data_IF_251940814457
#
_entry.id   IF_251940814457
#
_cell.length_a   1.000
_cell.length_b   1.000
_cell.length_c   1.000
_cell.angle_alpha   90.00
_cell.angle_beta   90.00
_cell.angle_gamma   90.00
#
_symmetry.space_group_name_H-M   'P 1'
#
loop_
_entity.id
_entity.type
_entity.pdbx_description
1 polymer ?
#
# COMPACT_ATOMS: atom_id res chain seq x y z
N UNK A 1 -14.89 -66.09 -17.18
CA UNK A 1 -14.83 -65.36 -18.54
C UNK A 1 -15.35 -64.75 -18.91
N UNK A 2 -16.06 -63.56 -19.06
CA UNK A 2 -17.30 -63.00 -20.17
C UNK A 2 -16.73 -61.75 -20.13
N UNK A 3 -16.12 -61.15 -21.73
CA UNK A 3 -16.01 -60.03 -22.23
C UNK A 3 -17.06 -59.35 -22.48
N UNK A 4 -17.42 -58.09 -21.85
CA UNK A 4 -18.52 -56.81 -22.38
C UNK A 4 -17.69 -55.90 -22.94
N UNK A 5 -18.64 -55.96 -24.53
CA UNK A 5 -18.41 -54.68 -25.60
C UNK A 5 -19.07 -53.69 -24.95
N UNK A 6 -18.21 -52.64 -25.18
CA UNK A 6 -18.81 -51.07 -25.43
C UNK A 6 -19.47 -50.59 -26.08
N UNK A 7 -20.96 -50.12 -26.19
CA UNK A 7 -21.64 -49.73 -27.47
C UNK A 7 -21.42 -48.57 -27.56
N UNK A 8 -21.44 -47.97 -28.71
CA UNK A 8 -21.46 -46.39 -29.22
C UNK A 8 -22.55 -45.69 -29.36
N UNK A 9 -22.88 -44.83 -28.45
CA UNK A 9 -24.21 -44.25 -29.10
C UNK A 9 -24.23 -42.76 -29.69
N UNK A 10 -24.55 -42.96 -30.97
CA UNK A 10 -24.13 -41.59 -31.83
C UNK A 10 -25.34 -40.79 -31.26
N UNK A 11 -25.07 -39.60 -31.35
CA UNK A 11 -25.83 -38.45 -31.11
C UNK A 11 -26.21 -37.97 -32.69
N UNK A 12 -27.17 -37.55 -33.01
CA UNK A 12 -27.54 -36.53 -34.10
C UNK A 12 -28.01 -35.63 -33.77
N UNK A 13 -27.06 -34.52 -34.97
CA UNK A 13 -26.95 -33.17 -34.70
C UNK A 13 -28.39 -32.54 -34.80
N UNK A 14 -29.61 -31.83 -34.78
CA UNK A 14 -30.45 -31.26 -35.44
C UNK A 14 -30.16 -29.56 -35.69
N UNK A 15 -30.45 -29.35 -36.91
CA UNK A 15 -30.44 -28.14 -37.34
C UNK A 15 -31.39 -27.54 -37.32
N UNK A 16 -31.84 -26.37 -36.15
CA UNK A 16 -32.36 -25.71 -36.67
C UNK A 16 -32.42 -23.94 -37.29
N UNK A 17 -33.25 -23.92 -38.06
CA UNK A 17 -33.30 -22.98 -38.91
C UNK A 17 -34.09 -21.94 -38.26
N UNK A 18 -33.64 -20.75 -37.64
CA UNK A 18 -34.30 -19.92 -37.36
C UNK A 18 -34.43 -18.65 -38.04
N UNK A 19 -36.18 -18.06 -38.28
CA UNK A 19 -36.09 -17.26 -38.90
C UNK A 19 -36.06 -16.05 -38.49
N UNK A 20 -35.61 -15.06 -39.21
CA UNK A 20 -34.77 -13.72 -38.51
C UNK A 20 -36.28 -13.08 -38.72
N UNK A 21 -36.00 -12.10 -36.97
CA UNK A 21 -37.12 -11.31 -37.11
C UNK A 21 -36.63 -9.38 -37.41
N UNK A 22 -37.21 -8.88 -37.93
CA UNK A 22 -36.55 -7.66 -38.64
C UNK A 22 -36.83 -6.56 -37.24
N UNK A 23 -35.87 -6.22 -36.89
CA UNK A 23 -36.62 -5.08 -35.68
C UNK A 23 -36.26 -3.71 -36.40
N UNK A 24 -37.11 -3.11 -36.11
CA UNK A 24 -36.91 -1.44 -36.64
C UNK A 24 -35.28 -0.89 -35.68
N UNK A 25 -34.44 -0.02 -36.09
CA UNK A 25 -33.47 0.49 -35.47
C UNK A 25 -34.33 1.80 -34.79
N UNK A 26 -34.50 2.23 -33.64
CA UNK A 26 -35.29 3.40 -32.95
C UNK A 26 -34.01 4.08 -33.10
N UNK A 27 -33.60 5.65 -33.48
CA UNK A 27 -32.30 6.47 -33.62
C UNK A 27 -32.05 6.81 -32.10
N UNK A 28 -30.32 6.48 -32.44
CA UNK A 28 -29.98 7.01 -30.94
C UNK A 28 -29.94 8.36 -31.16
N UNK A 29 -30.54 8.93 -29.57
CA UNK A 29 -30.32 10.12 -29.31
C UNK A 29 -28.51 10.65 -29.04
N UNK A 30 -28.42 11.34 -29.40
CA UNK A 30 -26.47 12.06 -29.67
C UNK A 30 -26.74 12.52 -27.87
N UNK A 31 -26.13 11.69 -27.42
CA UNK A 31 -25.22 12.00 -25.53
C UNK A 31 -24.29 12.69 -25.96
N UNK A 32 -24.47 14.17 -25.79
CA UNK A 32 -23.41 15.20 -25.26
C UNK A 32 -22.26 14.17 -24.70
N UNK A 33 -20.92 13.93 -24.83
CA UNK A 33 -20.25 13.68 -24.25
C UNK A 33 -19.75 15.25 -24.01
N UNK A 34 -19.71 15.96 -22.62
CA UNK A 34 -19.26 17.22 -22.44
C UNK A 34 -17.67 16.50 -22.13
N UNK A 35 -16.67 17.17 -23.01
CA UNK A 35 -15.42 17.08 -22.84
C UNK A 35 -14.55 18.11 -22.14
N UNK A 36 -14.19 17.41 -20.94
CA UNK A 36 -13.53 18.06 -19.77
C UNK A 36 -12.28 18.37 -20.66
N UNK A 37 -11.87 19.59 -21.32
CA UNK A 37 -11.06 20.42 -21.33
C UNK A 37 -10.01 21.11 -19.83
N UNK A 38 -8.91 20.20 -19.97
CA UNK A 38 -8.29 20.08 -18.83
C UNK A 38 -7.63 21.48 -18.56
N UNK A 39 -7.69 22.02 -17.84
CA UNK A 39 -7.50 23.73 -17.70
C UNK A 39 -5.62 23.49 -17.66
N UNK A 40 -4.89 24.14 -18.33
CA UNK A 40 -3.82 23.90 -18.57
C UNK A 40 -2.79 24.39 -17.38
N UNK A 41 -2.05 23.05 -16.32
CA UNK A 41 -1.51 23.11 -15.57
C UNK A 41 -0.24 24.34 -15.85
N UNK A 42 0.29 25.20 -14.58
CA UNK A 42 1.14 25.95 -14.82
C UNK A 42 2.05 25.33 -14.98
N UNK A 43 3.82 25.76 -15.64
CA UNK A 43 4.64 25.33 -16.14
C UNK A 43 5.33 24.63 -14.56
N UNK A 44 5.11 23.43 -14.03
CA UNK A 44 5.83 22.67 -12.66
C UNK A 44 7.45 22.68 -12.86
N UNK A 45 8.08 23.56 -12.35
CA UNK A 45 9.59 23.62 -11.96
C UNK A 45 9.72 22.57 -11.05
N UNK A 46 10.22 21.57 -11.67
CA UNK A 46 10.91 20.28 -11.00
C UNK A 46 11.87 21.24 -9.89
N UNK A 47 11.11 21.19 -8.73
CA UNK A 47 12.18 21.38 -7.62
C UNK A 47 13.21 20.11 -7.72
N UNK A 48 14.17 20.31 -7.30
CA UNK A 48 15.40 19.03 -7.22
C UNK A 48 15.01 18.77 -5.85
N UNK A 49 15.49 17.67 -5.59
CA UNK A 49 14.90 16.82 -4.17
C UNK A 49 16.12 17.45 -3.52
N UNK A 50 15.25 18.15 -2.65
CA UNK A 50 15.24 18.82 -1.13
C UNK A 50 16.18 17.48 -0.19
N UNK A 51 16.99 17.90 -0.75
CA UNK A 51 18.26 16.97 0.83
C UNK A 51 17.38 16.91 2.31
N UNK A 52 17.22 16.14 2.92
CA UNK A 52 16.84 15.79 3.69
C UNK A 52 17.75 15.94 5.09
N UNK A 53 17.78 17.01 5.66
CA UNK A 53 18.36 17.39 6.67
C UNK A 53 17.95 16.97 8.58
N UNK A 54 19.30 16.03 9.04
CA UNK A 54 19.27 14.89 9.73
C UNK A 54 18.90 15.95 11.04
N UNK A 55 17.97 15.71 11.32
CA UNK A 55 17.45 16.65 12.45
C UNK A 55 17.92 16.36 14.36
N UNK A 56 17.82 17.11 14.89
CA UNK A 56 18.29 16.06 16.28
C UNK A 56 17.14 14.90 16.70
N UNK A 57 17.83 14.08 17.52
CA UNK A 57 17.49 12.95 18.48
C UNK A 57 16.18 13.04 18.90
N UNK A 58 15.10 13.37 18.99
CA UNK A 58 14.11 13.42 19.73
C UNK A 58 13.69 12.45 20.33
N UNK A 59 13.37 12.61 21.72
CA UNK A 59 13.33 11.64 22.77
C UNK A 59 11.18 11.82 22.43
N UNK A 60 10.97 10.85 22.29
CA UNK A 60 9.35 9.99 22.68
C UNK A 60 9.22 9.14 23.31
N UNK A 61 8.74 9.50 24.46
CA UNK A 61 8.86 8.30 25.21
C UNK A 61 8.09 7.73 25.50
N UNK A 62 7.70 6.55 25.20
CA UNK A 62 6.77 5.91 25.45
C UNK A 62 6.83 4.02 25.94
N UNK A 63 5.86 4.02 26.86
CA UNK A 63 6.17 2.57 27.27
C UNK A 63 6.36 1.29 26.23
N UNK A 64 7.24 0.81 25.98
CA UNK A 64 7.45 -0.40 25.06
C UNK A 64 8.16 -1.31 25.74
N UNK A 65 7.99 -2.51 25.71
CA UNK A 65 7.94 -3.91 25.43
C UNK A 65 8.41 -4.71 24.47
N UNK A 66 9.42 -4.89 23.97
CA UNK A 66 10.24 -5.54 22.73
C UNK A 66 11.22 -5.47 22.03
N UNK A 67 11.94 -5.87 21.11
CA UNK A 67 13.12 -6.15 20.70
C UNK A 67 13.90 -4.84 19.94
N UNK A 68 12.63 -4.44 19.27
CA UNK A 68 12.78 -2.86 18.50
C UNK A 68 11.80 -2.40 18.29
N UNK A 69 12.19 -1.29 18.79
CA UNK A 69 11.28 0.40 18.19
C UNK A 69 12.17 1.37 17.28
N UNK A 70 11.94 1.35 16.37
CA UNK A 70 12.34 2.63 15.58
C UNK A 70 11.32 3.27 15.46
N UNK A 71 11.43 4.79 14.76
CA UNK A 71 10.38 5.55 14.16
C UNK A 71 10.88 7.04 13.63
N UNK A 72 10.36 7.99 12.46
CA UNK A 72 10.79 8.70 12.21
C UNK A 72 9.85 9.62 11.57
N UNK A 73 10.02 11.00 11.53
CA UNK A 73 9.42 11.92 11.13
C UNK A 73 9.92 12.89 10.21
N UNK A 74 9.05 13.32 8.96
CA UNK A 74 9.70 14.40 8.56
C UNK A 74 8.61 15.47 8.10
N UNK A 75 9.15 16.62 8.24
CA UNK A 75 8.66 17.94 8.36
C UNK A 75 8.50 18.45 6.99
N UNK A 76 7.64 18.46 6.51
CA UNK A 76 7.90 19.11 5.08
C UNK A 76 8.23 20.64 4.85
N UNK A 77 7.36 21.38 5.91
CA UNK A 77 7.90 22.59 5.90
C UNK A 77 9.16 23.03 5.90
N UNK A 78 9.49 22.87 6.65
CA UNK A 78 11.31 22.58 7.56
C UNK A 78 11.98 22.06 6.69
N UNK A 79 11.76 20.78 6.37
CA UNK A 79 12.39 19.93 5.53
C UNK A 79 13.71 19.09 6.74
N UNK A 80 12.93 19.18 8.07
CA UNK A 80 14.03 18.42 8.92
C UNK A 80 13.01 16.83 9.38
N UNK A 81 13.99 16.22 9.32
CA UNK A 81 14.16 14.59 10.25
C UNK A 81 14.18 14.29 11.31
N UNK A 82 13.24 13.84 11.50
CA UNK A 82 13.46 13.82 13.24
C UNK A 82 13.18 12.12 13.77
N UNK A 83 13.90 11.13 14.27
CA UNK A 83 13.18 10.11 14.91
C UNK A 83 14.56 9.61 15.96
N UNK A 84 14.10 8.07 16.57
CA UNK A 84 15.21 7.52 17.30
C UNK A 84 15.35 6.01 16.17
N UNK A 85 16.58 5.37 16.29
CA UNK A 85 16.81 3.74 15.58
C UNK A 85 16.16 3.81 14.53
N UNK A 86 16.72 4.64 13.50
CA UNK A 86 15.84 5.37 12.25
C UNK A 86 16.34 4.56 10.74
N UNK A 87 17.72 3.84 11.69
CA UNK A 87 18.64 3.25 10.17
C UNK A 87 18.74 1.59 10.70
N UNK A 88 18.02 1.01 12.07
CA UNK A 88 18.16 -0.15 11.69
C UNK A 88 16.58 -0.52 11.48
N UNK A 89 16.85 -2.17 10.61
CA UNK A 89 15.65 -3.19 9.84
C UNK A 89 15.03 -3.46 10.56
N UNK A 90 13.55 -3.49 10.08
CA UNK A 90 12.56 -4.47 10.52
C UNK A 90 12.10 -4.94 9.16
N UNK A 91 11.14 -6.30 9.05
CA UNK A 91 10.51 -6.59 8.02
C UNK A 91 9.47 -5.93 7.30
N UNK A 92 9.26 -5.35 6.08
CA UNK A 92 8.04 -4.55 6.06
C UNK A 92 6.67 -4.87 5.92
N UNK A 93 6.28 -6.35 5.97
CA UNK A 93 5.04 -6.53 5.92
C UNK A 93 4.05 -6.34 4.82
N UNK A 94 2.97 -6.18 4.86
CA UNK A 94 1.92 -5.31 4.23
C UNK A 94 2.19 -3.38 3.71
N UNK A 95 3.21 -2.80 4.26
CA UNK A 95 3.57 -2.01 4.18
C UNK A 95 4.11 -1.32 2.85
N UNK A 96 4.79 -2.15 2.47
CA UNK A 96 5.36 -2.52 0.81
C UNK A 96 4.14 -2.01 -0.08
N UNK A 97 3.12 -2.83 0.21
CA UNK A 97 1.99 -2.58 -0.89
C UNK A 97 1.63 -1.69 -1.92
N UNK A 98 1.95 -0.35 -0.83
CA UNK A 98 1.56 0.85 -1.28
C UNK A 98 3.37 1.43 -2.57
N UNK A 99 4.16 0.37 -2.55
CA UNK A 99 5.08 0.45 -3.56
C UNK A 99 4.07 -0.19 -4.60
N UNK A 100 4.07 -1.65 -4.08
CA UNK A 100 3.30 -2.80 -5.24
C UNK A 100 2.80 -2.03 -6.37
N UNK A 101 1.74 -1.27 -5.44
CA UNK A 101 0.24 -0.62 -5.99
C UNK A 101 1.21 0.74 -7.45
N UNK A 102 1.77 1.34 -6.67
CA UNK A 102 2.66 2.32 -7.36
C UNK A 102 3.39 1.75 -8.37
N UNK A 103 4.34 1.24 -8.54
CA UNK A 103 5.02 0.36 -9.27
C UNK A 103 4.35 -0.30 -10.58
N UNK A 104 3.02 -0.73 -10.29
CA UNK A 104 2.12 -1.17 -11.59
C UNK A 104 1.68 -0.10 -12.15
N UNK A 105 0.87 1.06 -11.10
CA UNK A 105 0.32 2.29 -12.20
C UNK A 105 1.26 2.95 -12.41
N UNK A 106 2.90 2.86 -12.68
CA UNK A 106 3.28 3.89 -13.40
C UNK A 106 4.04 3.35 -14.60
N UNK A 107 3.84 1.86 -14.33
CA UNK A 107 4.01 1.54 -16.01
C UNK A 107 2.92 1.43 -17.08
N UNK A 108 1.54 1.42 -16.51
CA UNK A 108 0.89 0.73 -16.76
C UNK A 108 -0.07 2.07 -18.11
N UNK A 109 -0.22 1.98 -18.91
CA UNK A 109 -0.49 3.46 -19.35
C UNK A 109 -2.10 3.13 -19.52
N UNK A 110 -2.66 2.49 -19.73
CA UNK A 110 -4.30 1.88 -19.31
C UNK A 110 -4.48 0.93 -18.44
N UNK A 111 -4.69 0.49 -17.44
CA UNK A 111 -4.81 -0.12 -16.28
C UNK A 111 -6.15 -1.03 -16.53
N UNK A 112 -6.12 -2.37 -16.52
CA UNK A 112 -7.43 -2.91 -16.90
C UNK A 112 -8.30 -2.64 -14.81
N UNK A 113 -9.71 -2.19 -15.55
CA UNK A 113 -10.51 -2.88 -14.52
C UNK A 113 -10.44 -3.94 -13.39
N UNK A 114 -9.91 -4.91 -13.66
CA UNK A 114 -9.48 -5.86 -12.72
C UNK A 114 -7.83 -5.91 -11.86
N UNK A 115 -7.12 -4.99 -12.68
CA UNK A 115 -6.02 -4.74 -12.01
C UNK A 115 -6.24 -3.32 -10.73
N UNK A 116 -6.88 -2.39 -11.26
CA UNK A 116 -7.19 -1.12 -10.86
C UNK A 116 -8.43 -1.35 -9.55
N UNK A 117 -9.03 -2.74 -9.62
CA UNK A 117 -9.33 -3.85 -8.60
C UNK A 117 -8.76 -4.05 -7.68
N UNK A 118 -7.35 -4.82 -7.81
CA UNK A 118 -6.27 -5.65 -7.20
C UNK A 118 -5.60 -4.71 -6.30
N UNK A 119 -5.52 -3.36 -6.82
CA UNK A 119 -4.49 -2.43 -5.82
C UNK A 119 -5.52 -1.56 -5.45
N UNK A 120 -7.01 -1.68 -5.37
CA UNK A 120 -7.67 -1.12 -4.92
C UNK A 120 -7.78 -1.73 -3.18
N UNK A 121 -7.93 -3.51 -3.30
CA UNK A 121 -8.20 -4.33 -2.24
C UNK A 121 -6.73 -4.45 -1.79
N UNK A 122 -5.80 -4.42 -2.34
CA UNK A 122 -4.21 -4.00 -1.92
C UNK A 122 -3.94 -3.23 -0.85
N UNK A 123 -4.38 -1.96 -1.50
CA UNK A 123 -4.66 -0.48 -0.36
C UNK A 123 -5.29 -0.86 0.63
N UNK A 124 -6.72 -0.83 0.05
CA UNK A 124 -7.38 -0.46 1.20
C UNK A 124 -8.16 -1.68 2.55
N UNK A 125 -8.02 -2.38 2.15
CA UNK A 125 -8.03 -4.05 2.83
C UNK A 125 -7.02 -5.14 3.40
N UNK A 126 -5.40 -4.31 2.51
CA UNK A 126 -4.29 -4.91 2.88
C UNK A 126 -4.63 -6.31 2.50
N UNK A 127 -5.58 -6.68 0.69
CA UNK A 127 -5.26 -7.82 0.69
C UNK A 127 -4.12 -8.94 0.15
N UNK A 128 -3.54 -9.63 0.24
CA UNK A 128 -2.64 -10.71 -0.34
C UNK A 128 -1.83 -10.80 -1.24
N UNK A 129 -3.02 -11.75 -2.11
CA UNK A 129 -3.44 -12.13 -3.13
C UNK A 129 -3.52 -11.07 -4.09
N UNK A 130 -4.02 -10.20 -3.81
CA UNK A 130 -4.02 -8.57 -4.74
C UNK A 130 -2.39 -8.46 -4.94
N UNK A 131 -2.54 -7.75 -3.70
CA UNK A 131 -0.64 -7.30 -3.70
C UNK A 131 0.68 -8.64 -4.76
N UNK A 132 0.20 -10.05 -4.58
CA UNK A 132 0.72 -10.91 -5.33
C UNK A 132 0.87 -10.64 -6.36
N UNK A 133 -0.38 -10.53 -7.28
CA UNK A 133 -0.79 -11.00 -8.43
C UNK A 133 -0.09 -9.39 -9.14
N UNK A 134 -0.17 -8.31 -8.57
CA UNK A 134 0.74 -6.91 -8.90
C UNK A 134 1.97 -6.79 -8.70
N UNK A 135 2.73 -7.57 -7.72
CA UNK A 135 4.04 -7.95 -7.32
C UNK A 135 4.57 -8.83 -8.93
N UNK A 136 3.92 -9.95 -8.76
CA UNK A 136 4.20 -10.86 -10.09
C UNK A 136 4.36 -10.43 -11.41
N UNK A 137 3.18 -9.58 -11.61
CA UNK A 137 3.23 -8.72 -13.08
C UNK A 137 4.31 -7.76 -13.05
N UNK A 138 4.87 -7.48 -12.11
CA UNK A 138 5.75 -6.30 -12.19
C UNK A 138 7.50 -7.07 -12.06
N UNK A 139 7.29 -8.70 -12.27
CA UNK A 139 8.49 -9.27 -12.44
C UNK A 139 9.36 -9.47 -11.28
N UNK A 140 8.49 -9.67 -9.95
CA UNK A 140 8.75 -10.30 -8.41
C UNK A 140 9.66 -9.32 -7.67
N UNK A 141 10.84 -9.56 -7.60
CA UNK A 141 11.85 -9.04 -7.14
C UNK A 141 12.36 -7.75 -7.40
N UNK A 142 12.22 -7.42 -8.84
CA UNK A 142 12.52 -6.30 -9.70
C UNK A 142 11.70 -5.62 -8.95
N UNK A 143 10.83 -5.47 -8.94
CA UNK A 143 9.76 -4.36 -8.44
C UNK A 143 10.80 -4.11 -7.26
N UNK A 144 10.50 -4.72 -6.03
CA UNK A 144 11.80 -4.37 -5.01
C UNK A 144 12.71 -3.12 -5.28
N UNK A 145 13.67 -4.12 -6.17
CA UNK A 145 14.86 -3.73 -6.31
C UNK A 145 14.76 -1.81 -7.10
N UNK A 146 13.34 -2.22 -8.36
CA UNK A 146 13.03 -0.45 -8.81
C UNK A 146 12.63 -0.15 -6.91
N UNK A 147 11.63 -0.44 -6.23
CA UNK A 147 11.65 0.84 -5.10
C UNK A 147 12.59 0.92 -4.40
N UNK A 148 13.54 0.54 -3.92
CA UNK A 148 14.95 0.79 -3.94
C UNK A 148 15.73 1.62 -4.64
N UNK A 149 16.08 1.89 -6.02
CA UNK A 149 16.61 3.01 -6.78
C UNK A 149 15.84 4.00 -7.13
N UNK A 150 14.65 3.98 -7.18
CA UNK A 150 13.71 5.30 -7.44
C UNK A 150 13.55 5.71 -6.48
N UNK A 151 13.36 5.77 -5.17
CA UNK A 151 13.15 6.27 -4.26
C UNK A 151 14.39 6.32 -3.36
N UNK A 152 15.13 6.06 -3.66
CA UNK A 152 17.14 5.92 -3.18
C UNK A 152 16.98 5.97 -1.64
N UNK A 153 16.44 4.59 -1.47
CA UNK A 153 16.64 3.81 -0.45
C UNK A 153 18.10 3.62 0.18
N UNK A 154 18.58 3.54 1.44
CA UNK A 154 19.71 3.19 1.41
C UNK A 154 19.96 1.97 2.44
N UNK A 155 19.30 1.72 3.21
CA UNK A 155 18.52 0.65 4.31
C UNK A 155 17.89 -0.60 4.01
N UNK A 156 17.38 -0.71 2.52
CA UNK A 156 16.60 -1.86 2.30
C UNK A 156 16.92 -2.74 1.58
N UNK A 157 16.81 -3.67 2.02
CA UNK A 157 17.21 -5.08 1.15
C UNK A 157 15.87 -5.83 0.65
N UNK A 158 16.26 -6.70 -0.28
CA UNK A 158 15.63 -7.46 -1.03
C UNK A 158 15.08 -8.78 -0.01
N UNK A 159 14.43 -9.28 0.55
CA UNK A 159 14.30 -10.71 0.43
C UNK A 159 13.45 -11.35 -0.62
N UNK A 160 14.54 -12.57 -1.12
CA UNK A 160 14.13 -13.15 -2.21
C UNK A 160 12.89 -14.19 -2.28
N UNK A 161 11.74 -13.50 -3.28
CA UNK A 161 10.41 -14.38 -3.46
C UNK A 161 9.37 -14.10 -2.27
N UNK A 162 9.67 -13.22 -1.73
CA UNK A 162 8.54 -12.56 -0.97
C UNK A 162 8.81 -11.05 0.04
N UNK A 163 8.01 -10.21 -0.79
CA UNK A 163 7.93 -8.89 -0.77
C UNK A 163 8.08 -8.27 0.69
N UNK A 164 6.92 -9.30 1.47
CA UNK A 164 6.54 -8.77 2.91
C UNK A 164 7.56 -8.94 3.57
N UNK A 165 8.74 -9.51 3.67
CA UNK A 165 9.50 -9.69 3.71
C UNK A 165 11.01 -8.67 3.53
N UNK A 166 10.54 -8.09 2.72
CA UNK A 166 11.65 -6.87 2.36
C UNK A 166 12.10 -6.32 3.57
N UNK A 167 13.38 -6.25 4.21
CA UNK A 167 13.85 -5.04 5.17
C UNK A 167 14.21 -3.77 5.06
N UNK A 168 13.83 -3.04 5.59
CA UNK A 168 13.77 -1.80 5.80
C UNK A 168 13.71 -0.50 6.55
N UNK A 169 14.70 0.50 7.06
CA UNK A 169 14.43 1.08 8.05
C UNK A 169 13.05 2.19 8.27
N UNK A 170 13.17 2.41 8.89
CA UNK A 170 12.56 3.68 9.59
C UNK A 170 12.34 5.47 8.34
N UNK A 171 14.16 5.59 8.71
CA UNK A 171 14.25 6.53 7.22
C UNK A 171 13.94 6.21 6.38
N UNK A 172 14.26 4.84 5.53
CA UNK A 172 13.81 4.54 4.29
C UNK A 172 11.84 4.79 3.97
N UNK A 173 11.20 4.08 5.29
CA UNK A 173 9.78 4.24 5.07
C UNK A 173 9.58 5.68 4.80
N UNK A 174 9.88 6.52 5.49
CA UNK A 174 10.02 8.22 5.40
C UNK A 174 10.04 8.63 3.63
N UNK A 175 11.38 7.83 3.48
CA UNK A 175 11.55 8.22 1.41
C UNK A 175 10.62 7.12 0.94
N UNK A 176 10.24 6.41 0.99
CA UNK A 176 8.89 5.51 0.76
C UNK A 176 7.85 6.76 0.55
N UNK A 177 7.91 6.92 1.69
CA UNK A 177 6.27 7.82 1.81
C UNK A 177 6.20 9.09 1.15
N UNK A 178 7.70 9.81 0.78
CA UNK A 178 8.41 10.94 0.21
C UNK A 178 7.67 10.87 -1.26
N UNK A 179 8.24 9.99 -1.74
CA UNK A 179 8.37 9.03 -3.14
C UNK A 179 7.22 8.74 -3.64
N UNK A 180 6.01 8.38 -2.98
CA UNK A 180 4.68 8.19 -3.02
C UNK A 180 4.07 9.57 -3.12
N UNK A 181 4.48 10.39 -2.64
CA UNK A 181 3.65 12.28 -2.21
C UNK A 181 3.79 12.84 -3.52
N UNK A 182 4.87 12.80 -4.07
CA UNK A 182 5.83 13.20 -4.79
C UNK A 182 5.25 12.85 -6.31
N UNK A 183 4.75 12.11 -6.59
CA UNK A 183 4.68 11.34 -7.59
C UNK A 183 5.66 10.43 -8.44
N UNK A 184 7.19 10.31 -7.49
CA UNK A 184 7.98 9.56 -8.49
C UNK A 184 7.72 8.45 -7.93
N UNK A 185 6.95 7.45 -7.40
CA UNK A 185 6.50 6.25 -7.25
C UNK A 185 5.26 6.03 -8.32
N UNK A 186 4.32 6.70 -8.16
CA UNK A 186 3.17 5.69 -9.66
C UNK A 186 3.39 6.74 -10.73
N UNK A 187 3.55 7.86 -10.39
CA UNK A 187 3.67 8.96 -11.29
C UNK A 187 2.74 9.94 -11.61
N UNK A 188 2.64 11.03 -12.25
CA UNK A 188 1.89 12.35 -12.15
C UNK A 188 0.11 12.01 -12.01
N UNK A 189 -0.13 10.95 -13.27
CA UNK A 189 -1.47 10.86 -13.46
C UNK A 189 -1.97 9.76 -12.39
N UNK A 190 -1.24 8.99 -11.25
CA UNK A 190 -1.68 8.03 -10.44
C UNK A 190 -1.82 8.08 -9.28
N UNK A 191 -0.62 9.33 -9.37
CA UNK A 191 -0.67 10.01 -7.70
C UNK A 191 -1.47 10.06 -6.76
N UNK A 192 -2.26 11.21 -7.60
CA UNK A 192 -3.27 11.33 -6.44
C UNK A 192 -4.99 10.10 -6.28
N UNK A 193 -4.61 9.32 -7.02
CA UNK A 193 -5.47 8.27 -7.32
C UNK A 193 -4.91 6.99 -5.82
N UNK A 194 -3.57 7.20 -6.34
CA UNK A 194 -2.96 6.18 -4.97
C UNK A 194 -3.36 6.97 -3.97
N UNK A 195 -2.92 7.91 -3.15
CA UNK A 195 -3.02 8.88 -1.93
C UNK A 195 -4.43 8.49 -1.46
N UNK A 196 -5.57 8.73 -2.59
CA UNK A 196 -7.06 8.41 -2.48
C UNK A 196 -6.88 7.04 -1.76
N UNK A 197 -6.87 5.89 -2.15
CA UNK A 197 -6.53 5.00 -1.61
C UNK A 197 -6.52 4.46 -0.54
N UNK A 198 -5.23 5.44 -0.09
CA UNK A 198 -4.60 5.42 1.41
C UNK A 198 -5.08 6.09 2.23
N UNK A 199 -5.88 7.24 1.86
CA UNK A 199 -6.83 7.70 2.60
C UNK A 199 -8.65 6.89 3.19
N UNK A 200 -8.53 5.97 1.94
CA UNK A 200 -9.25 5.47 2.06
C UNK A 200 -9.43 3.78 2.76
N UNK A 201 -8.50 3.63 3.35
CA UNK A 201 -7.92 1.93 3.84
C UNK A 201 -9.01 1.63 4.96
N UNK A 202 -9.23 0.40 5.14
CA UNK A 202 -10.43 -0.03 5.66
C UNK A 202 -10.01 -0.63 7.38
N UNK A 203 -11.08 -1.07 8.10
CA UNK A 203 -10.94 -2.14 9.11
C UNK A 203 -10.24 -1.77 10.10
N UNK A 204 -10.41 -2.38 11.33
CA UNK A 204 -8.87 -1.78 12.50
C UNK A 204 -8.62 -2.85 13.04
N UNK A 205 -7.74 -3.09 14.39
CA UNK A 205 -7.01 -3.50 14.67
C UNK A 205 -7.74 -4.96 15.49
N UNK A 206 -9.47 -4.46 15.18
CA UNK A 206 -9.96 -5.68 16.13
C UNK A 206 -9.99 -6.89 15.63
N UNK A 207 -10.03 -8.13 16.59
CA UNK A 207 -10.15 -9.68 15.66
C UNK A 207 -10.90 -9.40 14.75
N UNK A 208 -12.66 -9.54 14.24
CA UNK A 208 -13.04 -9.41 13.36
C UNK A 208 -12.58 -8.60 12.08
N UNK A 209 -12.58 -7.15 12.03
CA UNK A 209 -11.18 -6.74 10.91
C UNK A 209 -10.17 -7.45 10.61
N UNK A 210 -9.97 -8.58 11.29
CA UNK A 210 -8.34 -9.49 11.11
C UNK A 210 -8.42 -10.38 10.55
N UNK A 211 -8.00 -11.08 8.81
CA UNK A 211 -8.73 -12.49 8.29
C UNK A 211 -7.18 -12.54 7.95
N UNK A 212 -7.04 -14.06 7.12
CA UNK A 212 -5.88 -14.63 7.28
C UNK A 212 -5.05 -13.84 5.65
N UNK A 213 -5.81 -13.39 4.93
CA UNK A 213 -4.92 -12.96 3.67
C UNK A 213 -5.50 -11.45 3.30
N UNK A 214 -6.60 -11.10 4.49
CA UNK A 214 -7.25 -9.43 3.74
C UNK A 214 -7.61 -9.24 5.55
N UNK A 215 -7.14 -7.71 5.96
CA UNK A 215 -7.39 -7.17 7.23
C UNK A 215 -7.41 -6.35 6.75
N UNK A 216 -8.33 -5.53 8.32
CA UNK A 216 -7.85 -4.09 8.09
C UNK A 216 -6.84 -3.01 8.44
N UNK A 217 -6.48 -2.54 8.07
CA UNK A 217 -5.24 -1.77 8.38
C UNK A 217 -5.32 0.04 9.05
N UNK A 218 -6.85 0.50 9.01
CA UNK A 218 -6.95 1.89 9.54
C UNK A 218 -6.69 2.02 10.91
N UNK A 219 -5.57 1.32 11.84
CA UNK A 219 -5.23 2.58 12.71
C UNK A 219 -4.01 2.58 13.16
N UNK A 220 -3.44 3.06 14.60
CA UNK A 220 -1.78 3.47 14.42
C UNK A 220 -1.95 5.37 14.68
N UNK A 221 -0.77 5.28 14.12
CA UNK A 221 -0.69 6.70 13.52
C UNK A 221 -1.66 7.54 13.42
N UNK A 222 -3.16 7.08 12.54
CA UNK A 222 -4.29 8.10 12.60
C UNK A 222 -4.76 8.60 13.51
N UNK A 223 -5.16 7.27 14.48
CA UNK A 223 -5.28 7.67 16.01
C UNK A 223 -4.74 8.57 16.93
N UNK A 224 -3.68 8.74 16.20
CA UNK A 224 -2.81 9.74 17.40
C UNK A 224 -2.39 11.04 16.81
N UNK A 225 -3.39 11.30 15.56
CA UNK A 225 -3.59 12.73 15.01
C UNK A 225 -4.88 13.54 15.38
N UNK A 226 -4.69 14.71 15.55
CA UNK A 226 -6.17 15.80 15.47
C UNK A 226 -7.14 15.29 14.76
N UNK A 227 -8.19 14.98 15.58
CA UNK A 227 -9.78 14.54 14.45
C UNK A 227 -9.70 15.13 13.36
N UNK A 228 -9.91 16.52 13.50
CA UNK A 228 -9.60 17.42 11.78
C UNK A 228 -8.85 16.90 10.97
N UNK A 229 -7.57 16.56 11.14
CA UNK A 229 -6.95 16.33 10.31
C UNK A 229 -6.55 14.60 9.75
N UNK A 230 -7.26 14.19 10.66
CA UNK A 230 -7.34 12.90 10.01
C UNK A 230 -8.18 12.20 8.63
N UNK A 231 -8.93 12.79 8.15
CA UNK A 231 -9.48 12.78 7.02
C UNK A 231 -8.21 13.07 6.17
N UNK A 232 -7.62 13.76 6.14
CA UNK A 232 -6.00 13.74 4.92
C UNK A 232 -5.10 12.57 5.47
N UNK A 233 -5.19 12.24 5.58
CA UNK A 233 -4.03 10.51 6.56
C UNK A 233 -4.42 10.24 5.40
N UNK A 234 -3.33 10.27 4.35
CA UNK A 234 -2.95 8.64 3.78
C UNK A 234 -2.01 7.68 4.45
N UNK A 235 -2.90 6.45 4.33
CA UNK A 235 -1.69 5.25 5.44
C UNK A 235 -1.37 4.15 4.63
N UNK A 236 -0.43 3.24 4.61
CA UNK A 236 -0.13 1.69 4.91
C UNK A 236 0.54 1.14 5.71
N UNK A 237 -0.21 0.08 7.07
CA UNK A 237 0.47 -0.29 7.71
C UNK A 237 0.78 -1.51 7.29
N UNK A 238 1.43 -2.57 7.77
CA UNK A 238 2.37 -3.68 7.57
C UNK A 238 2.27 -4.18 9.14
N UNK A 239 1.68 -5.95 8.82
CA UNK A 239 1.56 -6.54 10.42
C UNK A 239 1.67 -8.02 10.13
N UNK A 240 2.16 -9.05 10.89
CA UNK A 240 2.49 -10.28 10.70
C UNK A 240 3.45 -11.21 12.53
N UNK A 241 2.50 -11.56 12.98
CA UNK A 241 2.86 -12.63 14.07
C UNK A 241 4.12 -13.65 13.43
N UNK A 242 4.99 -13.06 13.67
CA UNK A 242 5.77 -14.47 12.90
C UNK A 242 6.28 -15.52 14.09
N UNK A 243 5.88 -16.78 13.95
CA UNK A 243 6.20 -17.99 14.78
C UNK A 243 7.71 -18.36 14.91
N UNK A 244 8.39 -18.19 13.83
CA UNK A 244 10.04 -18.43 14.10
C UNK A 244 10.65 -17.50 14.88
N UNK A 245 10.40 -16.05 15.09
CA UNK A 245 10.74 -15.59 16.17
C UNK A 245 10.19 -15.69 17.04
N UNK A 246 8.93 -15.66 17.59
CA UNK A 246 7.70 -15.19 18.33
C UNK A 246 7.34 -14.04 18.49
N UNK A 247 7.87 -12.95 17.77
CA UNK A 247 7.47 -11.68 17.00
C UNK A 247 6.31 -11.15 16.60
N UNK A 248 5.17 -10.13 16.91
CA UNK A 248 4.77 -8.84 15.88
C UNK A 248 6.09 -8.51 15.20
N UNK A 249 6.09 -8.61 13.52
CA UNK A 249 6.37 -7.78 13.07
C UNK A 249 5.45 -6.31 12.74
N UNK A 250 5.74 -5.11 13.54
CA UNK A 250 4.83 -4.34 13.24
C UNK A 250 5.32 -3.42 12.60
N UNK A 251 4.33 -1.88 11.45
CA UNK A 251 5.50 -1.00 10.78
C UNK A 251 3.84 -0.14 10.36
N UNK A 252 3.87 1.13 10.82
CA UNK A 252 3.09 1.95 10.36
C UNK A 252 3.68 3.04 9.67
N UNK A 253 2.84 3.41 8.32
CA UNK A 253 2.87 4.34 7.76
C UNK A 253 2.50 5.35 7.61
N UNK A 254 2.47 6.70 7.56
CA UNK A 254 1.31 7.72 7.45
C UNK A 254 1.85 9.20 7.03
N UNK A 255 1.10 9.78 6.27
CA UNK A 255 1.65 10.72 5.33
C UNK A 255 0.62 11.59 5.32
N UNK A 256 0.56 13.30 5.20
CA UNK A 256 -0.22 14.39 4.86
C UNK A 256 0.71 15.24 3.70
N UNK A 257 0.05 16.57 3.30
CA UNK A 257 0.97 17.68 2.95
C UNK A 257 1.70 18.36 3.50
N UNK A 258 1.87 18.16 4.66
CA UNK A 258 2.74 18.50 5.96
C UNK A 258 3.80 17.62 6.42
N UNK A 259 3.46 16.47 6.71
CA UNK A 259 4.47 15.43 7.41
C UNK A 259 4.40 13.92 6.74
N UNK A 260 5.34 13.30 6.86
CA UNK A 260 5.43 11.81 6.72
C UNK A 260 6.24 11.31 8.00
N UNK A 261 5.30 10.18 8.65
CA UNK A 261 5.61 9.21 9.64
C UNK A 261 5.92 8.31 9.44
N UNK A 262 6.59 7.36 10.35
CA UNK A 262 6.92 5.79 9.71
C UNK A 262 7.68 5.31 11.45
N UNK A 263 6.60 4.62 11.65
CA UNK A 263 7.25 3.69 13.55
C UNK A 263 7.25 2.42 13.13
N UNK A 264 8.73 1.89 13.41
CA UNK A 264 8.79 0.15 12.99
C UNK A 264 8.88 -0.10 14.23
N UNK A 265 8.20 -1.82 14.62
CA UNK A 265 8.66 -2.57 15.63
C UNK A 265 8.28 -4.06 15.91
N UNK A 266 9.07 -4.82 16.66
CA UNK A 266 9.29 -6.04 17.15
C UNK A 266 9.04 -6.20 18.44
N UNK A 267 7.97 -6.77 18.93
CA UNK A 267 7.65 -7.29 20.01
C UNK A 267 7.02 -8.78 20.08
N UNK A 268 7.20 -9.26 21.60
CA UNK A 268 6.77 -10.41 21.74
C UNK A 268 5.12 -10.50 20.97
N UNK A 269 4.64 -12.03 20.10
CA UNK A 269 3.61 -11.77 19.78
C UNK A 269 2.57 -11.87 20.76
N UNK A 270 2.73 -12.94 22.19
CA UNK A 270 1.41 -12.65 23.53
C UNK A 270 0.64 -11.44 23.49
N UNK A 271 1.47 -10.08 23.40
CA UNK A 271 1.08 -8.70 23.08
C UNK A 271 -0.18 -8.10 22.32
N UNK A 272 -0.24 -9.23 21.25
CA UNK A 272 -0.99 -9.01 20.32
C UNK A 272 -1.23 -7.20 19.02
N UNK A 273 -1.88 -7.21 18.32
CA UNK A 273 -1.90 -6.24 17.09
C UNK A 273 -2.41 -5.25 18.10
N UNK A 274 -3.21 -4.94 19.12
CA UNK A 274 -3.30 -3.60 19.64
C UNK A 274 -2.72 -2.79 20.27
N UNK A 275 -1.51 -3.78 21.01
CA UNK A 275 -0.55 -3.16 21.80
C UNK A 275 0.26 -1.94 21.08
N UNK A 276 0.65 -2.78 19.69
CA UNK A 276 1.56 -2.14 18.61
C UNK A 276 0.80 -1.00 17.92
N UNK A 277 -0.33 -1.29 17.71
CA UNK A 277 -0.95 -0.20 17.04
C UNK A 277 -1.30 1.40 17.99
N UNK A 278 -1.19 0.87 19.16
CA UNK A 278 -1.22 1.87 20.92
C UNK A 278 -0.07 2.29 20.42
N UNK A 279 1.36 1.77 20.18
CA UNK A 279 2.63 2.62 20.08
C UNK A 279 2.63 3.46 19.21
N UNK A 280 2.08 3.21 18.15
CA UNK A 280 2.10 3.88 16.62
C UNK A 280 1.05 5.24 16.98
N UNK A 281 0.43 5.35 17.51
CA UNK A 281 -1.07 6.17 17.98
C UNK A 281 -0.01 7.11 19.19
N UNK A 282 0.20 6.71 20.48
CA UNK A 282 1.24 7.19 21.45
C UNK A 282 2.24 7.86 20.61
N UNK A 283 2.77 7.37 19.85
CA UNK A 283 4.26 8.23 19.53
C UNK A 283 3.43 9.04 17.83
N UNK A 284 2.30 9.56 17.64
CA UNK A 284 1.79 10.26 16.38
C UNK A 284 1.16 11.44 17.49
N UNK A 285 0.53 10.91 18.45
CA UNK A 285 -0.11 11.74 19.59
C UNK A 285 1.43 13.11 20.21
N UNK A 286 2.26 12.09 20.66
CA UNK A 286 2.86 13.16 21.05
C UNK A 286 3.99 14.16 20.31
N UNK A 287 3.96 13.93 18.97
CA UNK A 287 4.71 14.54 17.74
C UNK A 287 3.69 15.79 17.16
N UNK A 288 2.95 15.58 16.72
CA UNK A 288 1.16 15.87 16.39
C UNK A 288 0.40 16.90 16.81
N UNK A 289 0.66 15.98 18.37
CA UNK A 289 -1.10 16.42 19.38
C UNK A 289 -0.84 17.37 20.31
#
# INVERSE_FOLDING_TARGET
VARRTPTILAIAATVAVGLGVIVPRAAADHAVVARWENPASPPTTSAAPQEMVSGHTSTVNVDFSGEFLGWAMYDRHTGVLTGANMSETSSTESMVKAWLVADYLRDARAPSDYHLKQASEAIRWSDDDAAQILYEARGGNASIERMISVCGLVDTEVHDGWWSRTQMSPRDAIKLGECLADGTAAGPDWTEWLLSEMRNVQGTAAPEDQQKTRGGGRWGIIDGVPVDSAPSVALKNGWTSIGADGNWHLNCLALTGDWTMSVMMRYPDELGLEYGAGICRQIAHRLLG
#
